data_IF_237076803153
#
_entry.id   IF_237076803153
#
_cell.length_a   1.000
_cell.length_b   1.000
_cell.length_c   1.000
_cell.angle_alpha   90.00
_cell.angle_beta   90.00
_cell.angle_gamma   90.00
#
_symmetry.space_group_name_H-M   'P 1'
#
loop_
_entity.id
_entity.type
_entity.pdbx_description
1 polymer ?
#
# COMPACT_ATOMS: atom_id res chain seq x y z
N UNK A 1 13.03 -0.95 3.13
CA UNK A 1 12.28 -1.66 3.70
C UNK A 1 11.85 -2.92 3.21
N UNK A 2 11.56 -2.73 1.78
CA UNK A 2 10.96 -3.75 1.19
C UNK A 2 12.37 -5.01 0.68
N UNK A 3 13.60 -4.77 0.17
CA UNK A 3 14.74 -5.44 0.45
C UNK A 3 14.95 -5.94 1.70
N UNK A 4 14.95 -5.03 2.43
CA UNK A 4 15.26 -5.52 3.97
C UNK A 4 14.17 -6.91 4.47
N UNK A 5 13.12 -6.72 3.69
CA UNK A 5 11.84 -7.96 3.94
C UNK A 5 12.05 -8.93 3.18
N UNK A 6 12.73 -9.02 1.98
CA UNK A 6 13.18 -10.12 1.02
C UNK A 6 14.33 -10.68 1.59
N UNK A 7 15.25 -9.80 2.63
CA UNK A 7 16.44 -10.68 3.16
C UNK A 7 16.00 -11.55 4.34
N UNK A 8 15.00 -11.05 4.95
CA UNK A 8 14.39 -11.25 6.12
C UNK A 8 13.89 -12.85 5.89
N UNK A 9 13.01 -12.50 4.63
CA UNK A 9 12.46 -14.20 4.38
C UNK A 9 13.05 -15.02 3.97
N UNK A 10 14.74 -14.91 4.05
CA UNK A 10 15.28 -16.06 3.36
C UNK A 10 15.82 -16.67 5.05
N UNK A 11 15.11 -16.21 5.95
CA UNK A 11 15.31 -17.23 7.47
C UNK A 11 14.02 -17.74 7.12
N UNK A 12 14.60 -19.55 7.63
CA UNK A 12 12.90 -20.01 8.05
C UNK A 12 12.65 -19.86 9.17
N UNK A 13 11.49 -19.52 9.41
CA UNK A 13 10.90 -18.83 10.74
C UNK A 13 9.21 -18.44 10.78
N UNK A 14 9.24 -19.44 11.68
CA UNK A 14 7.70 -19.13 11.65
C UNK A 14 6.89 -19.66 13.62
N UNK A 15 5.87 -19.21 13.88
CA UNK A 15 5.29 -19.05 14.97
C UNK A 15 4.83 -20.67 15.49
N UNK A 16 4.67 -21.01 16.48
CA UNK A 16 4.21 -23.05 16.63
C UNK A 16 2.60 -22.64 16.20
N UNK A 17 2.36 -21.81 16.56
CA UNK A 17 0.54 -21.55 16.79
C UNK A 17 -0.06 -21.73 15.23
N UNK A 18 0.42 -20.70 14.52
CA UNK A 18 0.52 -20.51 13.10
C UNK A 18 0.84 -21.52 12.10
N UNK A 19 2.10 -22.30 12.73
CA UNK A 19 2.34 -23.67 11.67
C UNK A 19 1.40 -24.15 11.56
N UNK A 20 1.37 -24.65 13.47
CA UNK A 20 0.31 -25.75 13.17
C UNK A 20 -0.91 -25.80 12.93
N UNK A 21 -1.46 -24.63 12.84
CA UNK A 21 -3.07 -24.61 12.13
C UNK A 21 -3.07 -24.82 10.41
N UNK A 22 -1.85 -24.35 9.97
CA UNK A 22 -1.60 -23.68 8.43
C UNK A 22 -0.99 -25.41 7.97
N UNK A 23 -0.11 -26.62 8.94
CA UNK A 23 -0.09 -27.50 8.69
C UNK A 23 -1.29 -28.98 9.00
N UNK A 24 -2.30 -28.40 10.48
CA UNK A 24 -3.12 -29.39 9.81
C UNK A 24 -4.59 -29.33 8.88
N UNK A 25 -4.21 -27.94 8.29
CA UNK A 25 -5.11 -27.64 7.45
C UNK A 25 -5.15 -28.24 6.08
N UNK A 26 -3.46 -28.22 5.74
CA UNK A 26 -3.17 -28.77 4.65
C UNK A 26 -3.18 -30.44 4.71
N UNK A 27 -2.98 -30.72 6.15
CA UNK A 27 -3.44 -32.32 5.95
C UNK A 27 -4.68 -32.61 5.44
N UNK A 28 -5.78 -32.33 6.20
CA UNK A 28 -7.01 -31.84 6.10
C UNK A 28 -7.30 -31.84 4.04
N UNK A 29 -6.62 -30.78 3.70
CA UNK A 29 -6.79 -31.06 1.79
C UNK A 29 -6.29 -32.00 1.70
N UNK A 30 -5.22 -32.68 1.53
CA UNK A 30 -4.81 -33.81 1.07
C UNK A 30 -5.37 -34.84 1.47
N UNK A 31 -5.95 -35.29 2.47
CA UNK A 31 -6.82 -36.42 2.82
C UNK A 31 -8.19 -36.52 2.07
N UNK A 32 -8.67 -35.17 1.37
CA UNK A 32 -9.83 -34.88 0.71
C UNK A 32 -10.07 -34.86 -0.44
N UNK A 33 -9.05 -34.64 -1.17
CA UNK A 33 -8.14 -34.79 -2.30
C UNK A 33 -8.19 -36.43 -2.90
N UNK A 34 -8.05 -37.61 -1.76
CA UNK A 34 -7.36 -38.59 -2.07
C UNK A 34 -8.78 -39.41 -2.14
N UNK A 35 -9.22 -40.04 -2.96
CA UNK A 35 -10.22 -40.60 -3.05
C UNK A 35 -10.20 -42.36 -2.62
N UNK A 36 -11.73 -42.13 -1.48
CA UNK A 36 -11.64 -43.66 -0.53
C UNK A 36 -11.33 -44.86 -1.15
N UNK A 37 -10.47 -45.06 -1.77
CA UNK A 37 -10.21 -46.18 -2.07
C UNK A 37 -8.94 -47.27 -1.85
N UNK A 38 -8.25 -47.02 -0.59
CA UNK A 38 -7.02 -47.62 -0.33
C UNK A 38 -7.06 -47.56 1.14
N UNK A 39 -7.76 -48.64 1.72
CA UNK A 39 -8.09 -49.43 2.90
C UNK A 39 -6.42 -49.13 3.33
N UNK A 40 -6.39 -48.44 4.81
CA UNK A 40 -4.45 -48.14 5.08
C UNK A 40 -4.41 -49.56 5.43
N UNK A 41 -3.46 -50.23 4.51
CA UNK A 41 -2.96 -51.42 4.75
C UNK A 41 -1.48 -50.91 5.57
N UNK A 42 -1.44 -50.95 6.83
CA UNK A 42 -0.82 -50.74 7.78
C UNK A 42 0.32 -51.65 7.41
N UNK A 43 1.62 -51.56 6.40
CA UNK A 43 2.43 -52.38 5.51
C UNK A 43 3.61 -51.25 5.19
N UNK A 44 4.33 -51.05 6.36
CA UNK A 44 6.02 -50.57 5.89
C UNK A 44 6.22 -50.92 4.66
N UNK A 45 6.49 -50.04 3.76
CA UNK A 45 7.11 -50.10 2.53
C UNK A 45 7.80 -48.69 2.37
N UNK A 46 9.06 -48.82 2.30
CA UNK A 46 9.95 -47.70 2.23
C UNK A 46 9.89 -46.79 2.59
N UNK A 47 10.82 -46.12 3.63
CA UNK A 47 11.14 -45.08 4.61
C UNK A 47 11.27 -44.03 3.94
N UNK A 48 11.46 -43.50 2.38
CA UNK A 48 12.04 -42.63 1.32
C UNK A 48 11.09 -41.15 1.06
N UNK A 49 9.77 -42.43 0.71
CA UNK A 49 8.76 -41.82 -0.19
C UNK A 49 7.43 -40.95 0.60
N UNK A 50 7.65 -41.72 1.69
CA UNK A 50 6.62 -41.35 3.04
C UNK A 50 6.80 -39.83 3.75
N UNK A 51 8.26 -39.94 3.99
CA UNK A 51 9.24 -39.08 4.72
C UNK A 51 9.34 -37.82 3.54
N UNK A 52 9.59 -37.97 2.02
CA UNK A 52 9.41 -36.69 1.10
C UNK A 52 8.20 -36.17 0.99
N UNK A 53 7.27 -36.71 1.15
CA UNK A 53 5.59 -36.21 1.23
C UNK A 53 5.37 -35.78 2.52
N UNK A 54 5.98 -35.88 3.77
CA UNK A 54 5.98 -34.98 4.69
C UNK A 54 6.72 -33.57 4.47
N UNK A 55 7.50 -34.32 3.94
CA UNK A 55 8.30 -32.71 4.25
C UNK A 55 7.93 -31.95 3.32
N UNK A 56 6.93 -32.48 1.94
CA UNK A 56 6.75 -31.47 0.85
C UNK A 56 5.44 -30.62 1.69
N UNK A 57 4.69 -31.69 2.51
CA UNK A 57 3.96 -30.82 3.37
C UNK A 57 4.27 -29.67 3.78
N UNK A 58 5.66 -30.17 4.67
CA UNK A 58 5.35 -28.91 5.61
C UNK A 58 6.07 -27.75 5.10
N UNK A 59 7.09 -27.68 4.01
CA UNK A 59 7.23 -26.81 2.51
C UNK A 59 6.39 -26.40 2.10
N UNK A 60 5.36 -26.94 1.46
CA UNK A 60 3.67 -26.42 1.47
C UNK A 60 3.35 -25.39 2.49
N UNK A 61 2.88 -25.97 4.25
CA UNK A 61 2.66 -24.97 4.77
C UNK A 61 3.25 -23.82 5.34
N UNK A 62 4.98 -23.82 4.85
CA UNK A 62 5.70 -22.83 5.53
C UNK A 62 5.51 -21.75 4.23
N UNK A 63 5.43 -22.27 2.59
CA UNK A 63 5.51 -21.34 1.81
C UNK A 63 3.75 -20.64 1.61
N UNK A 64 2.68 -21.49 1.99
CA UNK A 64 1.15 -20.28 2.60
C UNK A 64 1.29 -19.29 3.29
N UNK A 65 1.81 -19.76 4.65
CA UNK A 65 2.34 -18.37 5.76
C UNK A 65 3.30 -17.54 5.19
N UNK A 66 4.06 -17.64 4.09
CA UNK A 66 4.95 -17.09 3.67
C UNK A 66 4.36 -16.09 3.05
N UNK A 67 3.69 -16.35 1.80
CA UNK A 67 2.64 -15.63 1.12
C UNK A 67 1.95 -14.94 1.37
N UNK A 68 0.81 -15.67 2.68
CA UNK A 68 0.29 -14.28 2.94
C UNK A 68 0.77 -13.60 4.36
N UNK A 69 1.48 -13.43 4.66
CA UNK A 69 2.95 -12.46 5.08
C UNK A 69 3.09 -11.46 4.20
N UNK A 70 3.91 -11.85 3.03
CA UNK A 70 4.21 -10.90 1.98
C UNK A 70 3.16 -10.22 1.16
N UNK A 71 1.87 -11.24 1.02
CA UNK A 71 0.65 -10.32 0.41
C UNK A 71 0.45 -9.36 1.40
N UNK A 72 0.23 -9.40 2.90
CA UNK A 72 -0.20 -8.33 3.83
C UNK A 72 1.07 -7.07 4.14
N UNK A 73 1.96 -7.97 4.49
CA UNK A 73 3.33 -6.67 4.49
C UNK A 73 3.72 -6.06 3.29
N UNK A 74 3.69 -5.88 2.07
CA UNK A 74 4.60 -5.56 0.96
C UNK A 74 3.43 -4.59 0.49
N UNK A 75 1.77 -4.55 0.55
CA UNK A 75 1.13 -3.53 0.11
C UNK A 75 1.38 -2.46 1.45
N UNK A 76 1.47 -2.80 2.78
CA UNK A 76 1.54 -2.17 4.16
C UNK A 76 2.50 -1.03 3.76
N UNK A 77 4.41 -1.78 3.28
CA UNK A 77 5.15 -1.04 3.03
C UNK A 77 5.20 0.23 2.43
N UNK A 78 4.67 0.05 1.22
CA UNK A 78 4.07 0.67 -0.15
C UNK A 78 3.30 1.77 0.28
N UNK A 79 2.57 1.64 1.31
CA UNK A 79 1.44 2.22 1.40
C UNK A 79 2.13 3.09 2.60
N UNK A 80 2.72 2.95 3.38
CA UNK A 80 3.54 3.99 4.86
C UNK A 80 4.36 4.72 4.04
N UNK A 81 5.15 4.26 3.23
CA UNK A 81 6.08 5.04 2.69
C UNK A 81 6.15 6.12 1.62
N UNK A 82 4.55 5.56 0.36
CA UNK A 82 4.54 6.39 -1.11
C UNK A 82 3.58 7.32 -0.34
N UNK A 83 2.68 6.28 0.95
CA UNK A 83 1.44 8.02 0.96
C UNK A 83 1.58 8.51 2.00
N UNK A 84 2.07 7.84 2.98
CA UNK A 84 2.20 8.54 4.45
C UNK A 84 3.80 9.67 4.89
N UNK A 85 4.93 8.85 5.20
CA UNK A 85 6.36 9.59 4.88
C UNK A 85 5.96 11.01 3.90
N UNK A 86 5.31 9.78 2.44
CA UNK A 86 6.24 11.17 1.09
C UNK A 86 5.27 11.95 1.67
N UNK A 87 3.66 12.15 1.93
CA UNK A 87 3.12 13.42 2.43
C UNK A 87 3.44 14.06 3.21
N UNK A 88 3.83 13.00 4.35
CA UNK A 88 4.38 14.21 5.72
C UNK A 88 5.77 15.18 4.92
N UNK A 89 6.42 14.45 3.96
CA UNK A 89 7.74 14.75 3.62
C UNK A 89 7.57 16.36 2.75
N UNK A 90 6.67 16.07 1.36
CA UNK A 90 6.06 17.05 0.38
C UNK A 90 5.66 18.02 1.77
N UNK A 91 4.40 17.91 2.66
CA UNK A 91 4.26 18.84 3.32
C UNK A 91 5.47 19.42 4.30
N UNK A 92 6.29 19.25 4.44
CA UNK A 92 7.83 20.14 4.96
C UNK A 92 8.01 20.71 4.17
N UNK A 93 8.84 19.92 2.91
CA UNK A 93 9.16 20.39 1.65
C UNK A 93 8.72 22.05 1.30
N UNK A 94 7.18 22.06 0.80
CA UNK A 94 6.33 23.02 0.74
C UNK A 94 6.61 24.16 1.81
N UNK A 95 6.24 23.79 3.27
CA UNK A 95 6.63 25.08 4.14
C UNK A 95 8.24 25.58 4.20
N UNK A 96 9.35 24.78 3.52
CA UNK A 96 10.34 25.34 3.33
C UNK A 96 10.62 26.22 2.04
N UNK A 97 10.22 25.54 0.94
CA UNK A 97 10.13 26.60 -0.13
C UNK A 97 9.24 28.02 0.43
N UNK A 98 8.31 28.17 1.01
CA UNK A 98 7.51 29.22 1.74
C UNK A 98 8.06 30.31 2.67
N UNK A 99 9.66 29.62 2.38
CA UNK A 99 10.64 30.61 4.04
C UNK A 99 11.62 31.25 3.20
N UNK A 100 11.78 30.36 1.52
CA UNK A 100 12.86 31.05 1.25
C UNK A 100 12.12 32.08 0.64
N UNK A 101 12.73 33.70 0.89
CA UNK A 101 12.19 35.17 1.29
C UNK A 101 12.25 35.41 -0.88
N UNK A 102 13.68 34.90 -1.15
CA UNK A 102 13.99 35.52 -2.41
C UNK A 102 12.98 35.13 -3.37
N UNK A 103 11.95 34.35 -3.24
CA UNK A 103 11.44 33.47 -4.26
C UNK A 103 10.21 33.92 -4.59
N UNK A 104 9.89 34.24 -3.42
CA UNK A 104 8.13 34.38 -3.00
C UNK A 104 7.55 35.34 -3.98
N UNK A 105 8.00 36.54 -4.43
CA UNK A 105 7.67 37.45 -5.52
C UNK A 105 6.99 36.54 -6.82
N UNK A 106 8.04 35.74 -7.04
CA UNK A 106 8.04 34.85 -8.27
C UNK A 106 7.26 34.02 -8.13
N UNK A 107 7.08 32.99 -7.28
CA UNK A 107 6.22 32.23 -6.87
C UNK A 107 4.61 32.73 -6.74
N UNK A 108 4.15 34.12 -6.31
CA UNK A 108 3.08 34.45 -6.25
C UNK A 108 2.70 35.87 -7.67
N UNK A 109 3.43 35.34 -8.35
CA UNK A 109 3.49 35.82 -9.93
C UNK A 109 1.98 35.44 -10.53
N UNK A 110 1.14 36.61 -10.57
CA UNK A 110 0.17 36.29 -11.41
C UNK A 110 0.47 35.94 -12.60
N UNK A 111 0.19 34.89 -13.65
CA UNK A 111 -0.16 34.95 -15.13
C UNK A 111 -1.03 36.41 -16.37
N UNK A 112 -0.02 36.92 -17.04
CA UNK A 112 -0.50 38.70 -17.05
C UNK A 112 -1.54 38.40 -17.91
N UNK A 113 -2.45 36.92 -18.35
CA UNK A 113 -3.45 36.73 -18.92
C UNK A 113 -4.49 37.26 -18.05
N UNK A 114 -4.48 36.79 -16.36
CA UNK A 114 -4.92 36.42 -15.41
C UNK A 114 -5.31 37.16 -14.88
N UNK A 115 -3.80 37.94 -14.97
CA UNK A 115 -4.12 39.62 -14.06
C UNK A 115 -4.54 40.64 -14.75
N UNK A 116 -4.73 40.85 -16.20
CA UNK A 116 -5.61 41.56 -16.99
C UNK A 116 -7.15 41.03 -17.42
N UNK A 117 -7.42 40.21 -16.65
CA UNK A 117 -8.71 39.57 -17.27
C UNK A 117 -9.37 39.78 -16.01
N UNK A 118 -8.58 40.10 -14.23
CA UNK A 118 -9.50 40.20 -12.85
C UNK A 118 -9.17 41.34 -12.97
N UNK A 119 -8.00 42.55 -13.29
CA UNK A 119 -8.34 44.25 -13.68
C UNK A 119 -9.40 44.35 -14.29
N UNK A 120 -9.60 43.69 -15.66
CA UNK A 120 -10.91 44.39 -16.52
C UNK A 120 -12.08 43.92 -15.70
N UNK A 121 -12.44 42.46 -14.84
CA UNK A 121 -13.58 42.29 -14.17
C UNK A 121 -13.77 43.52 -12.91
N UNK A 122 -13.24 43.86 -12.05
CA UNK A 122 -12.86 44.56 -11.02
C UNK A 122 -13.05 45.90 -11.75
N UNK A 123 -12.95 46.52 -12.50
CA UNK A 123 -13.44 47.66 -13.30
C UNK A 123 -15.27 47.63 -13.79
N UNK A 124 -15.45 46.35 -14.46
CA UNK A 124 -16.83 46.10 -14.57
C UNK A 124 -17.79 46.56 -13.39
N UNK A 125 -17.22 45.70 -12.67
CA UNK A 125 -17.82 45.45 -11.61
C UNK A 125 -17.96 47.26 -10.71
N UNK A 126 -16.81 47.21 -10.46
CA UNK A 126 -17.02 48.82 -10.02
C UNK A 126 -17.76 49.87 -10.49
N UNK A 127 -18.21 49.74 -12.48
CA UNK A 127 -19.33 50.57 -12.84
C UNK A 127 -21.00 50.05 -12.82
N UNK A 128 -20.67 49.00 -12.52
CA UNK A 128 -22.27 48.17 -12.31
C UNK A 128 -22.66 48.54 -10.88
N UNK A 129 -21.82 48.37 -10.17
CA UNK A 129 -22.05 48.89 -8.77
C UNK A 129 -22.20 50.79 -8.37
N UNK A 130 -22.11 51.10 -8.96
CA UNK A 130 -21.96 52.95 -9.46
C UNK A 130 -23.72 53.11 -9.97
N UNK A 131 -23.53 52.09 -11.51
CA UNK A 131 -25.06 52.18 -11.61
C UNK A 131 -25.72 51.92 -10.58
N UNK A 132 -25.51 51.02 -9.49
CA UNK A 132 -26.67 50.40 -9.19
C UNK A 132 -27.06 51.66 -8.04
N UNK A 133 -26.18 52.78 -7.37
CA UNK A 133 -26.10 53.32 -6.68
C UNK A 133 -27.05 54.49 -6.89
N UNK A 134 -26.93 54.83 -8.33
CA UNK A 134 -27.58 55.86 -9.05
C UNK A 134 -29.30 55.56 -9.37
N UNK A 135 -29.10 54.01 -9.82
CA UNK A 135 -31.29 53.58 -9.73
C UNK A 135 -31.65 53.35 -7.91
N UNK A 136 -30.81 53.27 -7.19
CA UNK A 136 -30.85 53.60 -5.60
C UNK A 136 -31.36 54.98 -5.00
N UNK A 137 -31.01 56.01 -5.54
CA UNK A 137 -30.89 57.51 -5.73
C UNK A 137 -32.18 57.91 -6.23
N UNK A 138 -32.67 57.27 -7.57
CA UNK A 138 -33.83 57.26 -8.46
C UNK A 138 -35.42 57.07 -7.68
#
# INVERSE_FOLDING_TARGET
>A
MLRTQFKMELIVYTQDSTYSHSLCERKREEDEDQPLTEIRSTIFSTDNHATLQEMMLHLKSYYWISSQRLADQIPMVIRYLVLQEFASQLQREMLQTLQEKDNIEQLLKEDIDIGSKRAALQSKLKRLMKARSYLVEF
#
